data_IF_610334294051
#
_entry.id   IF_610334294051
#
_cell.length_a   1.000
_cell.length_b   1.000
_cell.length_c   1.000
_cell.angle_alpha   90.00
_cell.angle_beta   90.00
_cell.angle_gamma   90.00
#
_symmetry.space_group_name_H-M   'P 1'
#
loop_
_entity.id
_entity.type
_entity.pdbx_description
1 polymer ?
#
# COMPACT_ATOMS: atom_id res chain seq x y z
N UNK A 1 -5.00 -27.31 0.37
CA UNK A 1 -5.26 -25.81 0.63
C UNK A 1 -4.10 -24.56 0.90
N UNK A 2 -3.38 -25.67 2.11
CA UNK A 2 -2.36 -24.27 2.80
C UNK A 2 -1.77 -23.70 1.35
N UNK A 3 -0.85 -24.39 0.38
CA UNK A 3 -0.24 -24.18 -0.69
C UNK A 3 -1.11 -23.08 -1.86
N UNK A 4 -2.41 -23.42 -1.95
CA UNK A 4 -3.30 -22.24 -2.96
C UNK A 4 -3.55 -21.33 -1.73
N UNK A 5 -3.88 -21.01 -0.92
CA UNK A 5 -4.12 -19.48 0.03
C UNK A 5 -2.31 -19.13 0.26
N UNK A 6 -1.21 -19.76 0.04
CA UNK A 6 -0.35 -19.49 -0.26
C UNK A 6 -0.14 -18.61 -1.05
N UNK A 7 -0.29 -18.48 -2.02
CA UNK A 7 -0.29 -18.37 -3.75
C UNK A 7 -1.58 -16.94 -4.32
N UNK A 8 -3.00 -17.23 -3.15
CA UNK A 8 -3.07 -15.96 -3.33
C UNK A 8 -3.12 -14.21 -3.79
N UNK A 9 -3.08 -13.92 -4.91
CA UNK A 9 -2.74 -12.48 -5.29
C UNK A 9 -3.56 -11.40 -4.35
N UNK A 10 -2.87 -10.98 -3.69
CA UNK A 10 -4.14 -9.83 -2.29
C UNK A 10 -4.54 -10.61 -1.91
N UNK A 11 -5.21 -9.23 -0.96
CA UNK A 11 -6.72 -10.15 0.47
C UNK A 11 -5.48 -10.69 1.31
N UNK A 12 -4.58 -9.75 1.81
CA UNK A 12 -3.51 -10.98 2.90
C UNK A 12 -4.44 -10.81 4.38
N UNK A 13 -5.27 -10.07 4.91
CA UNK A 13 -5.91 -9.73 5.79
C UNK A 13 -6.90 -11.01 5.93
N UNK A 14 -7.52 -10.95 4.57
CA UNK A 14 -9.07 -12.43 4.44
C UNK A 14 -8.23 -13.60 4.35
N UNK A 15 -6.97 -13.94 3.53
CA UNK A 15 -6.88 -14.75 3.19
C UNK A 15 -5.80 -15.06 4.63
N UNK A 16 -5.35 -14.57 5.06
CA UNK A 16 -5.03 -14.83 7.19
C UNK A 16 -6.40 -15.88 7.71
N UNK A 17 -7.01 -14.84 7.75
CA UNK A 17 -8.39 -15.02 8.85
C UNK A 17 -9.03 -16.26 8.03
N UNK A 18 -9.51 -16.70 6.58
CA UNK A 18 -9.53 -17.94 5.87
C UNK A 18 -8.72 -19.02 6.61
N UNK A 19 -7.57 -18.56 6.83
CA UNK A 19 -6.63 -19.39 6.38
C UNK A 19 -6.44 -20.36 7.96
N UNK A 20 -7.10 -19.40 9.08
CA UNK A 20 -7.77 -19.95 10.46
C UNK A 20 -8.29 -21.43 10.40
N UNK A 21 -9.22 -21.05 9.75
CA UNK A 21 -10.50 -22.45 9.24
C UNK A 21 -9.75 -23.59 8.67
N UNK A 22 -9.19 -22.92 7.92
CA UNK A 22 -8.66 -24.45 6.33
C UNK A 22 -7.47 -25.08 7.11
N UNK A 23 -6.79 -24.75 7.82
CA UNK A 23 -5.24 -25.22 7.60
C UNK A 23 -4.79 -25.16 9.48
N UNK A 24 -4.23 -26.01 9.69
CA UNK A 24 -3.74 -26.33 10.85
C UNK A 24 -2.38 -25.23 11.16
N UNK A 25 -1.92 -24.91 10.17
CA UNK A 25 -0.51 -24.16 10.39
C UNK A 25 -0.73 -22.79 9.14
N UNK A 26 -1.50 -21.60 9.62
CA UNK A 26 -2.16 -20.47 9.03
C UNK A 26 -0.82 -20.04 9.54
N UNK A 27 0.27 -19.77 9.89
CA UNK A 27 1.45 -19.02 10.44
C UNK A 27 1.88 -18.87 9.02
N UNK A 28 2.48 -20.39 8.42
CA UNK A 28 2.77 -20.70 7.29
C UNK A 28 2.64 -19.80 5.88
N UNK A 29 0.83 -19.90 6.13
CA UNK A 29 0.10 -18.79 5.20
C UNK A 29 1.05 -17.44 5.09
N UNK A 30 0.44 -16.97 6.13
CA UNK A 30 1.01 -15.38 6.80
C UNK A 30 2.74 -15.46 6.34
N UNK A 31 3.29 -16.12 6.81
CA UNK A 31 4.97 -16.29 6.61
C UNK A 31 4.93 -15.96 4.86
N UNK A 32 4.36 -16.72 4.09
CA UNK A 32 4.57 -16.84 2.73
C UNK A 32 3.87 -15.17 2.17
N UNK A 33 3.31 -14.89 2.73
CA UNK A 33 2.37 -13.42 2.05
C UNK A 33 3.30 -12.32 2.54
N UNK A 34 4.40 -12.57 4.18
CA UNK A 34 5.01 -11.48 4.65
C UNK A 34 6.35 -11.35 3.78
N UNK A 35 6.87 -13.07 3.47
CA UNK A 35 8.40 -12.61 2.66
C UNK A 35 7.82 -12.46 1.06
N UNK A 36 6.84 -12.57 0.79
CA UNK A 36 6.45 -12.05 -0.71
C UNK A 36 6.82 -10.26 -0.51
N UNK A 37 5.67 -9.81 0.56
CA UNK A 37 6.02 -8.04 0.59
C UNK A 37 7.41 -7.76 1.06
N UNK A 38 8.15 -8.40 1.64
CA UNK A 38 9.84 -8.26 2.05
C UNK A 38 10.29 -8.20 0.80
N UNK A 39 10.17 -9.48 0.06
CA UNK A 39 10.89 -9.30 -1.27
C UNK A 39 11.05 -8.36 -2.41
N UNK A 40 9.64 -8.73 -2.68
CA UNK A 40 9.41 -7.32 -3.48
C UNK A 40 10.27 -5.53 -3.22
N UNK A 41 9.86 -5.54 -1.44
CA UNK A 41 10.23 -4.46 -0.92
C UNK A 41 11.66 -4.53 -1.11
N UNK A 42 12.62 -5.08 -0.82
CA UNK A 42 13.67 -5.21 -0.96
C UNK A 42 14.82 -5.39 -2.55
N UNK A 43 13.84 -5.70 -3.25
CA UNK A 43 14.21 -6.23 -4.84
C UNK A 43 14.25 -4.90 -5.32
N UNK A 44 12.60 -4.43 -5.64
CA UNK A 44 12.49 -3.18 -6.29
C UNK A 44 13.49 -2.40 -6.11
N UNK A 45 14.39 -1.52 -5.44
CA UNK A 45 15.13 -0.33 -5.69
C UNK A 45 16.70 -1.34 -6.29
N UNK A 46 16.68 -2.62 -5.60
CA UNK A 46 18.01 -3.68 -6.35
C UNK A 46 17.90 -3.66 -8.11
N UNK A 47 16.76 -4.19 -8.48
CA UNK A 47 16.19 -4.13 -9.88
C UNK A 47 16.36 -2.90 -10.84
N UNK A 48 15.90 -1.63 -9.82
CA UNK A 48 16.10 -0.17 -10.36
C UNK A 48 17.01 0.01 -10.99
N UNK A 49 18.10 -0.22 -9.51
CA UNK A 49 20.09 0.43 -9.30
C UNK A 49 20.21 -0.94 -11.14
N UNK A 50 20.04 -2.55 -11.39
CA UNK A 50 20.04 -2.94 -11.96
C UNK A 50 20.06 -2.74 -13.78
N UNK A 51 18.71 -2.03 -13.47
CA UNK A 51 18.14 -2.02 -15.07
C UNK A 51 18.02 -0.70 -15.44
N UNK A 52 18.27 0.25 -14.48
CA UNK A 52 18.23 2.03 -14.72
C UNK A 52 19.70 2.52 -14.86
N UNK A 53 20.01 1.69 -13.96
CA UNK A 53 21.17 2.17 -13.40
C UNK A 53 21.73 3.24 -12.54
N UNK A 54 22.78 3.55 -12.07
CA UNK A 54 23.04 4.77 -10.75
C UNK A 54 22.38 6.12 -11.30
N UNK A 55 22.13 6.85 -12.04
CA UNK A 55 21.48 7.91 -12.64
C UNK A 55 20.05 7.90 -12.06
N UNK A 56 19.09 6.84 -12.20
CA UNK A 56 18.35 6.70 -11.83
C UNK A 56 17.74 6.47 -10.00
N UNK A 57 18.84 5.68 -9.79
CA UNK A 57 18.92 5.51 -8.17
C UNK A 57 19.01 6.69 -7.79
N UNK A 58 19.76 7.45 -8.24
CA UNK A 58 20.45 9.24 -7.66
C UNK A 58 19.04 10.08 -7.90
N UNK A 59 18.59 9.89 -9.07
CA UNK A 59 17.01 10.67 -9.20
C UNK A 59 15.67 9.87 -7.90
N UNK A 60 15.65 8.71 -7.79
CA UNK A 60 14.96 8.21 -6.75
C UNK A 60 15.09 9.20 -5.69
N UNK A 61 16.03 8.67 -4.91
CA UNK A 61 16.95 9.49 -3.93
C UNK A 61 16.71 10.92 -3.82
N UNK A 62 16.75 11.46 -4.30
CA UNK A 62 16.50 13.19 -4.63
C UNK A 62 14.60 13.42 -4.46
N UNK A 63 13.95 12.42 -5.34
CA UNK A 63 12.77 12.27 -5.49
C UNK A 63 12.09 12.37 -3.26
N UNK A 64 12.97 11.33 -2.84
CA UNK A 64 12.36 11.02 -1.47
C UNK A 64 13.17 12.02 -0.41
N UNK A 65 14.26 12.51 -0.61
CA UNK A 65 14.51 13.99 -0.16
C UNK A 65 13.98 15.22 -0.16
N UNK A 66 13.22 15.10 -1.32
CA UNK A 66 12.20 16.07 -1.64
C UNK A 66 10.80 15.96 -0.96
N UNK A 67 10.36 14.59 -0.20
CA UNK A 67 9.05 15.08 0.15
C UNK A 67 9.08 15.52 1.32
N UNK A 68 7.75 16.26 1.64
CA UNK A 68 7.89 17.48 3.10
C UNK A 68 7.27 16.21 3.99
N UNK A 69 8.36 16.12 5.13
CA UNK A 69 8.34 15.82 6.26
C UNK A 69 6.47 15.99 7.01
N UNK A 70 6.03 15.37 7.73
CA UNK A 70 4.41 15.62 7.95
C UNK A 70 4.30 16.67 8.91
N UNK A 71 5.72 17.19 9.44
CA UNK A 71 5.73 18.58 10.58
C UNK A 71 5.90 19.43 9.83
N UNK A 72 6.08 19.73 8.92
CA UNK A 72 6.63 20.85 7.54
C UNK A 72 5.41 20.73 6.92
N UNK A 73 4.27 20.06 6.73
CA UNK A 73 3.23 20.45 6.06
C UNK A 73 1.87 21.45 6.47
N UNK A 74 1.76 22.80 5.77
CA UNK A 74 0.84 23.52 5.80
C UNK A 74 -0.79 22.70 6.51
N UNK A 75 -1.02 23.75 7.19
CA UNK A 75 -2.07 23.17 8.22
C UNK A 75 -3.25 23.18 7.32
N UNK A 76 -3.49 23.86 5.75
CA UNK A 76 -4.36 23.72 5.18
C UNK A 76 -4.41 21.91 4.45
N UNK A 77 -2.98 21.60 4.13
CA UNK A 77 -2.78 20.33 3.35
C UNK A 77 -3.30 19.05 4.35
N UNK A 78 -2.63 19.42 5.58
CA UNK A 78 -2.81 18.53 6.88
C UNK A 78 -4.40 18.08 6.94
N UNK A 79 -5.06 19.63 7.06
CA UNK A 79 -6.71 19.04 6.80
C UNK A 79 -6.91 17.89 5.58
N UNK A 80 -6.88 18.50 4.82
CA UNK A 80 -7.59 17.65 3.35
C UNK A 80 -6.87 16.32 3.79
N UNK A 81 -5.12 16.33 3.68
CA UNK A 81 -5.59 14.89 4.00
C UNK A 81 -6.33 14.17 5.35
N UNK A 82 -6.38 14.97 6.38
CA UNK A 82 -6.90 14.32 7.24
C UNK A 82 -8.67 14.21 6.82
N UNK A 83 -8.95 15.38 6.26
CA UNK A 83 -10.46 14.88 5.66
C UNK A 83 -10.87 13.64 4.90
N UNK A 84 -9.90 13.47 4.10
CA UNK A 84 -9.74 12.49 3.15
C UNK A 84 -9.80 10.80 3.48
N UNK A 85 -8.52 10.77 4.79
CA UNK A 85 -8.46 9.79 5.47
C UNK A 85 -9.71 9.13 5.92
N UNK A 86 -10.68 10.54 6.51
CA UNK A 86 -11.80 10.75 7.64
C UNK A 86 -12.97 10.08 6.71
N UNK A 87 -13.45 10.65 5.33
CA UNK A 87 -14.19 10.63 4.52
C UNK A 87 -14.56 9.88 3.48
N UNK A 88 -13.14 9.01 2.99
CA UNK A 88 -13.21 8.04 2.00
C UNK A 88 -13.32 6.96 2.75
N UNK A 89 -13.31 6.22 3.63
CA UNK A 89 -13.55 5.20 4.63
C UNK A 89 -14.93 4.42 4.41
N UNK A 90 -15.82 5.08 4.67
CA UNK A 90 -17.19 5.15 4.87
C UNK A 90 -17.58 4.98 3.87
N UNK A 91 -17.23 5.69 2.63
CA UNK A 91 -17.41 5.79 1.23
C UNK A 91 -16.74 4.77 0.23
N UNK A 92 -15.60 3.94 0.72
CA UNK A 92 -15.16 2.58 0.18
C UNK A 92 -16.10 1.63 0.60
N UNK A 93 -16.29 1.60 1.71
CA UNK A 93 -17.30 0.87 2.17
C UNK A 93 -18.60 0.90 1.80
N UNK A 94 -19.04 1.90 1.80
CA UNK A 94 -20.65 1.70 0.72
C UNK A 94 -20.45 1.25 -0.47
N UNK A 95 -19.21 1.69 -1.17
CA UNK A 95 -19.34 0.79 -2.83
C UNK A 95 -18.40 -0.48 -2.74
N UNK A 96 -18.46 -1.20 -1.99
CA UNK A 96 -17.85 -2.71 -1.53
C UNK A 96 -16.43 -2.56 -1.90
N UNK A 97 -14.93 -1.60 -2.04
CA UNK A 97 -14.37 -1.69 -2.66
C UNK A 97 -13.53 -3.11 -2.05
N UNK A 98 -12.56 -3.55 -2.64
CA UNK A 98 -11.61 -4.85 -1.57
C UNK A 98 -10.67 -3.57 -0.93
N UNK A 99 -10.11 -3.84 0.13
CA UNK A 99 -9.26 -3.09 1.12
C UNK A 99 -9.62 -1.91 1.35
N UNK A 100 -10.95 -1.48 1.61
CA UNK A 100 -11.29 -0.07 1.94
C UNK A 100 -10.13 1.05 2.75
N UNK A 101 -10.04 0.34 3.56
CA UNK A 101 -8.98 1.12 4.60
C UNK A 101 -7.71 1.53 3.75
N UNK A 102 -7.29 1.27 2.91
CA UNK A 102 -6.25 1.43 1.59
C UNK A 102 -6.53 2.11 0.68
N UNK A 103 -7.19 1.49 -0.01
CA UNK A 103 -7.89 1.55 -1.29
C UNK A 103 -8.39 3.14 -1.53
N UNK A 104 -9.35 3.33 -0.33
CA UNK A 104 -10.26 4.30 -0.24
C UNK A 104 -9.57 5.76 -0.40
N UNK A 105 -8.38 5.42 0.96
CA UNK A 105 -7.52 7.22 0.73
C UNK A 105 -6.75 7.46 -0.35
N UNK A 106 -6.37 6.33 -0.75
CA UNK A 106 -5.64 6.29 -2.73
C UNK A 106 -6.47 6.67 -3.86
N UNK A 107 -7.74 6.40 -3.44
CA UNK A 107 -8.65 7.06 -4.76
C UNK A 107 -9.02 8.24 -4.54
N UNK A 108 -9.49 8.32 -3.43
CA UNK A 108 -10.09 9.89 -3.19
C UNK A 108 -9.01 10.79 -2.97
N UNK A 109 -7.83 10.23 -2.87
CA UNK A 109 -6.87 11.58 -2.96
C UNK A 109 -5.89 11.53 -4.35
N UNK A 110 -6.42 10.83 -5.01
CA UNK A 110 -6.06 11.18 -6.54
C UNK A 110 -7.00 11.43 -7.15
N UNK A 111 -8.34 11.57 -7.15
CA UNK A 111 -8.95 11.93 -7.57
C UNK A 111 -9.41 13.31 -7.54
N UNK A 112 -9.19 13.70 -5.85
CA UNK A 112 -8.62 15.49 -5.59
C UNK A 112 -7.28 15.84 -6.72
N UNK A 113 -6.84 15.30 -6.53
CA UNK A 113 -5.38 15.74 -7.44
C UNK A 113 -5.23 15.89 -8.72
N UNK A 114 -6.58 15.23 -9.36
CA UNK A 114 -6.47 15.21 -10.94
C UNK A 114 -7.49 16.43 -11.20
N UNK A 115 -8.85 16.55 -10.28
CA UNK A 115 -9.28 17.70 -10.05
C UNK A 115 -8.94 19.18 -10.07
N UNK A 116 -7.70 18.85 -9.47
CA UNK A 116 -6.26 20.39 -9.10
C UNK A 116 -7.07 20.97 -7.54
N UNK A 117 -8.05 20.26 -6.95
CA UNK A 117 -8.31 20.84 -5.36
C UNK A 117 -6.68 20.60 -4.42
N UNK A 118 -6.18 19.59 -4.57
CA UNK A 118 -4.78 19.37 -3.95
C UNK A 118 -3.89 19.30 -4.85
#
# INVERSE_FOLDING_TARGET
VMALLSCIPGGQAEVIVMSRDLVEKDYVVALFHLVRVALVFCSTPLILALVEGQAAVAASNTALLAMPSIVNLDIQTLLTFLAIAIFSLPLARLLRIPMPHLIGPLLFSSLLHIIGWV
#
